data_IF_852445539575
#
_entry.id   IF_852445539575
#
_cell.length_a   1.000
_cell.length_b   1.000
_cell.length_c   1.000
_cell.angle_alpha   90.00
_cell.angle_beta   90.00
_cell.angle_gamma   90.00
#
_symmetry.space_group_name_H-M   'P 1'
#
loop_
_entity.id
_entity.type
_entity.pdbx_description
1 polymer ?
#
# COMPACT_ATOMS: atom_id res chain seq x y z
N UNK A 1 -6.83 -14.15 -14.48
CA UNK A 1 -5.51 -13.96 -13.49
C UNK A 1 -4.71 -15.69 -14.01
N UNK A 2 -4.27 -15.40 -14.81
CA UNK A 2 -2.81 -16.71 -15.34
C UNK A 2 -1.81 -16.24 -13.78
N UNK A 3 -1.54 -17.50 -13.38
CA UNK A 3 -0.64 -17.75 -12.53
C UNK A 3 0.91 -17.63 -12.33
N UNK A 4 1.90 -17.33 -14.06
CA UNK A 4 2.56 -16.65 -14.00
C UNK A 4 2.41 -14.80 -14.47
N UNK A 5 1.40 -14.28 -14.77
CA UNK A 5 1.26 -12.84 -14.51
C UNK A 5 1.56 -12.31 -13.21
N UNK A 6 0.97 -12.77 -11.70
CA UNK A 6 0.78 -12.94 -10.52
C UNK A 6 2.64 -12.39 -10.56
N UNK A 7 2.77 -13.76 -10.95
CA UNK A 7 4.64 -13.99 -10.65
C UNK A 7 5.57 -12.90 -11.26
N UNK A 8 5.11 -12.12 -12.32
CA UNK A 8 5.98 -11.04 -13.32
C UNK A 8 5.56 -9.69 -12.41
N UNK A 9 4.45 -9.27 -11.76
CA UNK A 9 4.46 -8.64 -10.59
C UNK A 9 4.88 -8.40 -9.68
N UNK A 10 5.18 -9.66 -8.92
CA UNK A 10 5.53 -10.23 -7.72
C UNK A 10 7.52 -9.77 -7.27
N UNK A 11 7.69 -9.43 -8.88
CA UNK A 11 9.48 -10.08 -8.62
C UNK A 11 9.63 -7.76 -8.13
N UNK A 12 9.21 -7.22 -7.97
CA UNK A 12 9.37 -5.67 -7.70
C UNK A 12 8.38 -5.12 -6.27
N UNK A 13 7.74 -6.16 -5.67
CA UNK A 13 6.50 -5.47 -5.01
C UNK A 13 7.71 -6.23 -3.42
N UNK A 14 7.43 -4.81 -2.36
CA UNK A 14 8.38 -5.06 -1.38
C UNK A 14 7.11 -5.18 -0.04
N UNK A 15 7.67 -5.83 0.71
CA UNK A 15 6.78 -6.37 1.83
C UNK A 15 5.54 -5.09 2.56
N UNK A 16 5.75 -4.12 2.46
CA UNK A 16 4.97 -2.64 2.89
C UNK A 16 4.07 -2.18 1.37
N UNK A 17 4.20 -3.08 0.12
CA UNK A 17 3.24 -2.51 -0.95
C UNK A 17 1.89 -3.77 -0.43
N UNK A 18 2.22 -4.88 -0.01
CA UNK A 18 1.41 -5.93 0.17
C UNK A 18 0.62 -5.47 1.40
N UNK A 19 0.85 -4.71 2.26
CA UNK A 19 0.48 -4.28 3.52
C UNK A 19 -0.45 -2.95 3.20
N UNK A 20 -0.18 -2.47 2.13
CA UNK A 20 -0.47 -1.03 1.86
C UNK A 20 -1.63 -1.44 0.58
N UNK A 21 -1.92 -2.43 -0.11
CA UNK A 21 -2.51 -2.68 -0.66
C UNK A 21 -3.51 -3.39 -0.09
N UNK A 22 -3.42 -4.04 1.25
CA UNK A 22 -4.45 -5.10 2.00
C UNK A 22 -5.40 -3.74 2.52
N UNK A 23 -4.66 -2.98 3.01
CA UNK A 23 -5.54 -1.61 3.44
C UNK A 23 -5.32 -0.67 2.80
N UNK A 24 -5.61 -0.74 1.35
CA UNK A 24 -5.50 0.11 0.68
C UNK A 24 -6.63 2.16 0.87
N UNK A 25 -7.58 1.69 1.44
CA UNK A 25 -8.62 2.25 1.25
C UNK A 25 -8.59 3.22 2.75
N UNK A 26 -7.46 2.56 4.04
CA UNK A 26 -7.50 2.97 5.34
C UNK A 26 -6.43 3.74 4.72
N UNK A 27 -5.08 3.57 4.05
CA UNK A 27 -4.31 5.02 4.23
C UNK A 27 -4.56 5.82 3.03
N UNK A 28 -5.34 6.09 1.91
CA UNK A 28 -5.86 6.88 1.57
C UNK A 28 -6.66 7.90 2.28
N UNK A 29 -7.66 7.42 2.94
CA UNK A 29 -7.75 8.27 4.54
C UNK A 29 -7.19 8.96 5.48
N UNK A 30 -6.12 7.88 5.90
CA UNK A 30 -5.20 8.08 7.18
C UNK A 30 -5.61 6.78 8.30
N UNK A 31 -4.70 5.92 8.33
CA UNK A 31 -4.25 4.90 8.95
C UNK A 31 -3.53 5.12 9.81
N UNK A 32 -4.18 5.09 11.73
CA UNK A 32 -2.93 5.15 12.71
C UNK A 32 -1.42 4.15 12.66
N UNK A 33 -0.70 5.01 12.92
CA UNK A 33 0.63 4.54 13.06
C UNK A 33 0.51 3.31 14.04
N UNK A 34 0.36 3.53 14.97
CA UNK A 34 0.15 2.45 15.66
C UNK A 34 -0.25 1.50 15.22
N UNK A 35 -1.65 0.88 14.96
CA UNK A 35 -2.08 -0.19 13.66
C UNK A 35 -1.26 -0.64 12.50
N UNK A 36 -0.58 0.17 12.14
CA UNK A 36 0.10 0.15 10.97
C UNK A 36 1.51 -0.60 11.42
N UNK A 37 2.03 -0.02 12.49
CA UNK A 37 3.03 -0.96 13.30
C UNK A 37 2.87 -2.54 13.30
N UNK A 38 1.70 -2.78 13.33
CA UNK A 38 1.08 -4.24 13.89
C UNK A 38 1.32 -5.47 12.33
N UNK A 39 0.91 -4.32 11.18
CA UNK A 39 1.23 -5.30 10.18
C UNK A 39 2.86 -5.71 9.95
N UNK A 40 3.83 -5.20 10.41
CA UNK A 40 5.28 -5.38 10.17
C UNK A 40 5.48 -6.60 9.76
N UNK A 41 6.13 -7.34 8.91
CA UNK A 41 6.71 -8.64 8.52
C UNK A 41 7.84 -9.18 9.75
N UNK A 42 7.44 -10.43 10.63
CA UNK A 42 8.18 -10.64 11.49
C UNK A 42 9.46 -10.53 11.44
N UNK A 43 10.46 -11.02 10.29
CA UNK A 43 11.72 -10.72 9.71
C UNK A 43 12.44 -8.93 9.47
N UNK A 44 11.56 -8.27 9.86
CA UNK A 44 11.75 -7.14 9.87
C UNK A 44 11.97 -6.21 11.16
N UNK A 45 12.86 -5.35 10.97
CA UNK A 45 13.09 -4.51 12.51
C UNK A 45 12.02 -3.04 12.33
N UNK A 46 11.44 -2.81 13.62
CA UNK A 46 10.30 -1.67 13.48
C UNK A 46 11.17 -0.32 12.80
N UNK A 47 12.02 -0.08 12.87
CA UNK A 47 12.66 1.05 12.71
C UNK A 47 12.87 0.93 10.90
N UNK A 48 13.15 -0.38 10.56
CA UNK A 48 13.23 -0.47 8.93
C UNK A 48 11.77 0.04 8.33
N UNK A 49 10.72 -1.17 8.75
CA UNK A 49 9.68 -0.85 8.50
C UNK A 49 8.96 0.64 8.41
N UNK A 50 9.11 1.75 9.51
CA UNK A 50 8.90 2.67 9.42
C UNK A 50 9.62 3.73 8.67
N UNK A 51 10.88 3.45 8.11
CA UNK A 51 11.54 4.19 6.90
C UNK A 51 11.39 3.46 5.79
N UNK A 52 10.75 2.13 5.57
CA UNK A 52 10.06 2.20 3.80
C UNK A 52 8.68 2.77 3.85
N UNK A 53 8.07 2.56 5.02
CA UNK A 53 6.87 3.43 4.99
C UNK A 53 6.66 4.89 4.58
N UNK A 54 7.72 5.57 5.70
CA UNK A 54 7.92 7.19 4.71
C UNK A 54 8.51 7.58 3.33
N UNK A 55 8.72 6.42 3.02
CA UNK A 55 9.16 6.42 1.30
C UNK A 55 7.53 6.56 0.64
N UNK A 56 7.03 6.15 1.06
CA UNK A 56 5.33 5.49 0.64
C UNK A 56 4.11 6.71 1.19
N UNK A 57 4.44 7.03 2.42
CA UNK A 57 3.21 7.59 3.01
C UNK A 57 3.83 9.01 3.48
N UNK A 58 2.60 10.04 4.16
CA UNK A 58 3.16 11.15 4.85
C UNK A 58 3.09 10.53 6.10
N UNK A 59 3.34 10.89 6.97
CA UNK A 59 3.32 11.35 8.63
C UNK A 59 2.33 12.74 8.50
N UNK A 60 1.24 12.40 8.99
CA UNK A 60 0.63 13.41 9.41
C UNK A 60 0.55 13.37 11.08
N UNK A 61 -0.12 14.16 11.46
CA UNK A 61 -0.85 14.48 13.48
C UNK A 61 -2.03 14.50 13.32
N UNK A 62 -3.29 14.10 13.31
CA UNK A 62 -4.75 14.41 12.99
C UNK A 62 -5.50 14.03 14.67
N UNK A 63 -6.59 14.75 15.05
CA UNK A 63 -7.18 14.85 15.92
C UNK A 63 -8.11 13.24 16.06
N UNK A 64 -7.79 12.70 16.37
CA UNK A 64 -9.43 11.43 16.46
C UNK A 64 -9.61 11.17 17.43
N UNK A 65 -11.13 11.15 18.03
CA UNK A 65 -11.92 11.56 19.54
C UNK A 65 -11.03 12.18 20.26
N UNK A 66 -10.36 12.88 20.28
CA UNK A 66 -10.10 14.34 20.88
C UNK A 66 -8.29 13.78 21.24
N UNK A 67 -8.27 12.98 20.91
CA UNK A 67 -6.47 12.36 21.15
C UNK A 67 -5.66 12.99 19.70
N UNK A 68 -4.63 13.54 20.03
CA UNK A 68 -3.62 13.65 19.13
C UNK A 68 -3.24 12.20 18.62
N UNK A 69 -3.20 11.74 17.66
CA UNK A 69 -3.04 11.00 16.32
C UNK A 69 -1.84 10.64 15.45
N UNK A 70 -1.08 9.95 15.63
CA UNK A 70 0.11 10.52 14.33
C UNK A 70 -0.78 9.00 13.70
N UNK A 71 -0.86 9.23 11.83
CA UNK A 71 -1.54 8.48 10.61
C UNK A 71 -0.95 8.79 9.90
N UNK A 72 -0.21 7.28 8.85
CA UNK A 72 -0.02 7.13 7.65
C UNK A 72 -1.25 7.44 6.54
N UNK A 73 -0.55 8.77 5.34
CA UNK A 73 -1.42 9.21 4.51
C UNK A 73 -0.89 8.84 2.97
N UNK A 74 -1.41 7.81 2.14
CA UNK A 74 -0.36 7.82 0.78
C UNK A 74 -0.25 9.20 -0.01
N UNK A 75 1.09 8.76 -0.23
CA UNK A 75 1.00 10.24 -0.97
C UNK A 75 0.32 10.12 -2.19
N UNK A 76 0.37 11.28 -3.12
CA UNK A 76 -0.81 11.06 -3.96
C UNK A 76 0.24 10.46 -5.29
N UNK A 77 1.04 10.43 -5.27
CA UNK A 77 2.16 9.57 -6.53
C UNK A 77 1.79 8.10 -6.39
N UNK A 78 1.80 8.27 -5.07
CA UNK A 78 2.00 6.17 -4.50
C UNK A 78 0.39 6.13 -4.87
N UNK A 79 -0.37 6.72 -4.64
CA UNK A 79 -1.98 6.71 -4.86
C UNK A 79 -2.13 6.10 -6.23
N UNK A 80 -1.90 7.15 -7.07
CA UNK A 80 -2.10 6.91 -8.16
C UNK A 80 -1.27 5.57 -8.94
N UNK A 81 -0.20 5.29 -8.44
CA UNK A 81 0.49 3.77 -8.66
C UNK A 81 -0.34 2.74 -8.18
N UNK A 82 -1.44 2.76 -6.82
CA UNK A 82 -1.61 1.77 -6.41
C UNK A 82 -3.50 1.32 -7.36
N UNK A 83 -3.84 2.89 -7.47
CA UNK A 83 -5.06 2.68 -7.89
C UNK A 83 -5.07 2.61 -9.48
N UNK A 84 -3.70 2.26 -10.16
CA UNK A 84 -3.30 1.60 -11.38
C UNK A 84 -3.39 0.62 -11.22
N UNK A 85 -2.69 -0.37 -10.06
CA UNK A 85 -3.16 -1.60 -9.85
C UNK A 85 -3.54 -2.30 -9.60
N UNK A 86 -4.99 -1.93 -8.87
CA UNK A 86 -6.04 -2.51 -8.22
C UNK A 86 -6.95 -2.29 -9.66
N UNK A 87 -7.22 -1.21 -10.57
CA UNK A 87 -8.40 -1.33 -11.77
C UNK A 87 -7.22 -1.60 -12.68
N UNK A 88 -6.08 -2.27 -13.30
CA UNK A 88 -5.63 -2.87 -14.54
C UNK A 88 -6.08 -4.58 -14.35
N UNK A 89 -6.99 -4.69 -13.70
CA UNK A 89 -7.81 -6.24 -14.09
C UNK A 89 -8.94 -6.38 -14.87
N UNK A 90 -9.41 -5.40 -15.52
CA UNK A 90 -10.22 -5.85 -16.39
C UNK A 90 -9.75 -5.30 -18.11
N UNK A 91 -8.89 -5.13 -18.47
CA UNK A 91 -8.31 -4.55 -19.88
C UNK A 91 -7.53 -6.05 -20.26
N UNK A 92 -8.21 -6.98 -20.82
CA UNK A 92 -7.54 -8.21 -21.43
C UNK A 92 -8.26 -9.48 -22.05
N UNK A 93 -9.27 -8.67 -22.69
CA UNK A 93 -9.74 -10.07 -23.79
C UNK A 93 -10.75 -8.86 -24.77
N UNK A 94 -9.80 -8.33 -25.89
CA UNK A 94 -10.33 -8.25 -27.11
C UNK A 94 -8.77 -7.94 -28.23
N UNK A 95 -8.32 -8.69 -28.55
CA UNK A 95 -7.03 -9.37 -29.94
C UNK A 95 -7.37 -10.60 -29.83
N UNK A 96 -8.67 -11.61 -29.72
CA UNK A 96 -8.53 -12.57 -30.77
C UNK A 96 -9.13 -12.20 -32.09
N UNK A 97 -8.90 -12.10 -32.87
CA UNK A 97 -9.01 -12.03 -34.35
C UNK A 97 -8.18 -11.22 -35.28
N UNK A 98 -7.19 -11.83 -35.74
CA UNK A 98 -6.96 -11.85 -37.03
C UNK A 98 -5.82 -13.09 -37.77
#
# INVERSE_FOLDING_TARGET
>A
MTETKKQLINVSRSPVDDVIMEHYEQFKQGIPIALVNQFKPQNWLLKTYKNAMVHKCEEQRIYINGLRTGVYVLNKDQQSYYDKMMNEEDTEMSNANK
#
